data_IF_607226162753
#
_entry.id   IF_607226162753
#
_cell.length_a   1.000
_cell.length_b   1.000
_cell.length_c   1.000
_cell.angle_alpha   90.00
_cell.angle_beta   90.00
_cell.angle_gamma   90.00
#
_symmetry.space_group_name_H-M   'P 1'
#
loop_
_entity.id
_entity.type
_entity.pdbx_description
1 polymer ?
#
# COMPACT_ATOMS: atom_id res chain seq x y z
N UNK A 1 -59.81 -4.64 -49.16
CA UNK A 1 -59.24 -3.31 -47.69
C UNK A 1 -59.06 -3.71 -46.14
N UNK A 2 -58.47 -5.00 -45.84
CA UNK A 2 -58.46 -5.42 -44.47
C UNK A 2 -57.17 -6.04 -44.06
N UNK A 3 -56.26 -6.20 -44.90
CA UNK A 3 -54.68 -7.19 -44.69
C UNK A 3 -53.61 -6.31 -44.89
N UNK A 4 -53.48 -4.44 -45.37
CA UNK A 4 -52.79 -3.77 -45.12
C UNK A 4 -52.63 -3.03 -43.85
N UNK A 5 -53.66 -3.29 -42.76
CA UNK A 5 -53.51 -2.32 -41.65
C UNK A 5 -52.81 -3.48 -40.09
N UNK A 6 -52.81 -4.61 -40.58
CA UNK A 6 -52.20 -5.46 -39.91
C UNK A 6 -50.72 -6.04 -40.01
N UNK A 7 -50.14 -5.71 -41.40
CA UNK A 7 -48.82 -5.86 -41.65
C UNK A 7 -48.03 -4.79 -40.97
N UNK A 8 -48.22 -3.27 -40.69
CA UNK A 8 -47.85 -2.21 -40.43
C UNK A 8 -48.05 -1.86 -38.90
N UNK A 9 -48.64 -2.86 -37.96
CA UNK A 9 -48.63 -2.91 -36.71
C UNK A 9 -47.65 -3.91 -36.23
N UNK A 10 -47.78 -4.77 -37.02
CA UNK A 10 -46.20 -5.81 -36.84
C UNK A 10 -44.71 -5.49 -37.10
N UNK A 11 -44.75 -4.39 -38.10
CA UNK A 11 -43.38 -4.29 -38.36
C UNK A 11 -43.21 -2.75 -36.92
N UNK A 12 -44.10 -1.90 -36.75
CA UNK A 12 -44.13 -1.18 -35.56
C UNK A 12 -43.80 -1.83 -34.21
N UNK A 13 -44.20 -2.97 -33.76
CA UNK A 13 -44.02 -3.47 -32.95
C UNK A 13 -42.89 -4.45 -32.52
N UNK A 14 -42.41 -4.75 -33.83
CA UNK A 14 -40.53 -5.31 -34.10
C UNK A 14 -39.61 -3.85 -33.78
N UNK A 15 -39.95 -2.77 -34.67
CA UNK A 15 -38.99 -1.79 -34.25
C UNK A 15 -38.63 -1.27 -32.75
N UNK A 16 -40.00 -1.76 -31.91
CA UNK A 16 -40.07 -0.73 -30.45
C UNK A 16 -39.38 -1.77 -29.62
N UNK A 17 -39.72 -3.34 -30.44
CA UNK A 17 -39.10 -4.42 -29.42
C UNK A 17 -37.01 -4.30 -29.24
N UNK A 18 -36.84 -3.94 -30.93
CA UNK A 18 -35.80 -3.50 -30.91
C UNK A 18 -35.11 -2.42 -30.57
N UNK A 19 -35.68 -1.47 -30.16
CA UNK A 19 -35.42 -0.14 -29.17
C UNK A 19 -35.12 -0.21 -27.90
N UNK A 20 -36.36 -0.81 -27.57
CA UNK A 20 -36.71 -1.16 -26.09
C UNK A 20 -35.08 -1.97 -25.33
N UNK A 21 -34.75 -3.34 -26.44
CA UNK A 21 -33.88 -4.40 -26.13
C UNK A 21 -32.50 -3.38 -26.07
N UNK A 22 -32.37 -2.49 -27.31
CA UNK A 22 -31.10 -1.74 -27.62
C UNK A 22 -30.93 -1.16 -26.07
N UNK A 23 -31.87 0.32 -25.43
CA UNK A 23 -32.15 0.78 -24.51
C UNK A 23 -31.82 0.40 -23.10
N UNK A 24 -32.52 -1.39 -23.26
CA UNK A 24 -31.93 -1.96 -21.99
C UNK A 24 -30.49 -2.38 -22.24
N UNK A 25 -29.59 -2.99 -22.83
CA UNK A 25 -28.66 -3.16 -23.09
C UNK A 25 -27.47 -2.39 -22.91
N UNK A 26 -28.11 -0.73 -22.92
CA UNK A 26 -27.09 0.32 -22.95
C UNK A 26 -27.69 0.52 -21.40
N UNK A 27 -28.44 0.47 -20.41
CA UNK A 27 -28.63 0.88 -19.25
C UNK A 27 -28.10 -0.09 -18.72
N UNK A 28 -27.66 -1.83 -18.87
CA UNK A 28 -27.35 -2.59 -18.37
C UNK A 28 -25.74 -2.64 -18.29
N UNK A 29 -25.09 -1.88 -19.46
CA UNK A 29 -23.65 -2.13 -19.29
C UNK A 29 -23.24 -0.70 -18.96
N UNK A 30 -23.82 -0.27 -18.76
CA UNK A 30 -24.03 1.31 -17.55
C UNK A 30 -23.37 0.87 -16.34
N UNK A 31 -24.60 0.31 -15.60
CA UNK A 31 -24.71 -0.46 -14.61
C UNK A 31 -23.25 -1.40 -14.25
N UNK A 32 -22.90 -2.38 -14.60
CA UNK A 32 -21.76 -3.27 -14.70
C UNK A 32 -21.00 -2.15 -15.24
N UNK A 33 -20.86 -0.95 -15.87
CA UNK A 33 -19.64 -0.56 -15.91
C UNK A 33 -19.39 0.54 -14.44
N UNK A 34 -20.52 1.06 -13.40
CA UNK A 34 -20.44 1.98 -12.57
C UNK A 34 -19.90 0.11 -11.21
N UNK A 35 -20.11 -0.48 -11.27
CA UNK A 35 -20.03 -1.74 -10.13
C UNK A 35 -18.63 -1.98 -10.75
N UNK A 36 -17.93 -2.14 -11.50
CA UNK A 36 -16.88 -2.24 -11.26
C UNK A 36 -16.31 -1.66 -11.04
N UNK A 37 -16.56 -0.08 -11.39
CA UNK A 37 -15.45 1.23 -11.12
C UNK A 37 -15.21 1.17 -9.34
N UNK A 38 -16.57 1.12 -9.11
CA UNK A 38 -16.96 1.12 -7.34
C UNK A 38 -15.83 0.08 -7.09
N UNK A 39 -15.99 -1.12 -7.44
CA UNK A 39 -15.47 -2.20 -7.06
C UNK A 39 -14.19 -2.43 -7.09
N UNK A 40 -13.10 -1.99 -7.97
CA UNK A 40 -11.98 -1.82 -8.34
C UNK A 40 -11.16 -0.05 -6.93
N UNK A 41 -11.88 0.42 -7.04
CA UNK A 41 -11.78 1.76 -6.46
C UNK A 41 -11.51 1.05 -4.84
N UNK A 42 -12.47 0.28 -4.07
CA UNK A 42 -12.31 -0.10 -2.66
C UNK A 42 -11.37 -1.12 -2.91
N UNK A 43 -11.14 -2.08 -3.54
CA UNK A 43 -9.51 -2.67 -3.87
C UNK A 43 -8.37 -2.01 -3.60
N UNK A 44 -8.20 -1.15 -4.70
CA UNK A 44 -7.11 0.05 -4.87
C UNK A 44 -7.05 0.61 -3.00
N UNK A 45 -8.08 1.32 -2.43
CA UNK A 45 -7.80 2.06 -0.99
C UNK A 45 -7.63 0.97 0.05
N UNK A 46 -8.69 -0.20 -0.17
CA UNK A 46 -8.22 -1.37 0.81
C UNK A 46 -6.51 -1.72 0.68
N UNK A 47 -6.24 -1.67 -0.39
CA UNK A 47 -4.71 -2.33 -0.49
C UNK A 47 -3.53 -1.34 -0.28
N UNK A 48 -3.70 0.27 -0.70
CA UNK A 48 -2.75 1.27 -0.47
C UNK A 48 -3.29 1.67 1.05
N UNK A 49 -4.15 1.33 2.06
CA UNK A 49 -4.46 1.36 3.31
C UNK A 49 -3.73 0.64 4.06
N UNK A 50 -3.78 -0.85 3.82
CA UNK A 50 -3.04 -1.47 4.76
C UNK A 50 -1.40 -1.68 4.77
N UNK A 51 -0.86 -0.81 3.55
CA UNK A 51 0.76 -0.10 3.55
C UNK A 51 0.81 0.80 4.62
N UNK A 52 -0.03 2.04 4.02
CA UNK A 52 0.17 2.98 4.08
C UNK A 52 -0.72 4.05 5.24
N UNK A 53 -2.13 3.27 5.78
CA UNK A 53 -2.40 3.73 6.68
C UNK A 53 -3.68 4.64 5.69
N UNK A 54 -4.66 4.76 7.00
CA UNK A 54 -5.85 5.65 6.01
C UNK A 54 -5.38 7.00 5.89
N UNK A 55 -4.84 7.18 6.85
CA UNK A 55 -4.81 8.82 7.36
C UNK A 55 -3.17 8.73 8.00
N UNK A 56 -1.96 8.98 7.36
CA UNK A 56 -0.78 9.52 7.34
C UNK A 56 -0.91 11.49 7.76
N UNK A 57 -0.80 11.13 9.08
CA UNK A 57 0.00 12.36 9.92
C UNK A 57 1.38 12.57 9.78
N UNK A 58 1.98 13.92 9.20
CA UNK A 58 3.24 14.10 9.04
C UNK A 58 3.51 16.07 9.20
N UNK A 59 4.34 16.58 9.47
CA UNK A 59 4.96 17.54 9.86
C UNK A 59 4.76 18.55 8.61
N UNK A 60 3.73 19.29 8.44
CA UNK A 60 4.17 20.22 7.13
C UNK A 60 5.62 20.78 6.60
N UNK A 61 5.68 20.47 5.60
CA UNK A 61 6.71 20.75 5.03
C UNK A 61 6.60 20.79 3.12
N UNK A 62 7.57 22.38 2.39
CA UNK A 62 7.36 22.50 1.38
C UNK A 62 7.93 21.90 0.15
N UNK A 63 7.79 20.00 0.52
CA UNK A 63 8.41 19.40 -0.67
C UNK A 63 6.73 18.28 -1.04
N UNK A 64 6.83 17.82 -2.07
CA UNK A 64 5.78 16.95 -2.37
C UNK A 64 6.20 15.58 -2.49
N UNK A 65 7.55 15.32 -1.82
CA UNK A 65 8.25 14.04 -1.25
C UNK A 65 7.42 13.42 -0.40
N UNK A 66 6.59 12.07 -0.81
CA UNK A 66 6.68 11.26 0.40
C UNK A 66 7.37 10.99 1.68
N UNK A 67 8.78 11.13 1.78
CA UNK A 67 9.62 11.12 2.43
C UNK A 67 10.20 12.80 3.58
N UNK A 68 8.97 12.62 4.41
CA UNK A 68 9.67 13.64 5.33
C UNK A 68 10.63 13.45 6.65
N UNK A 69 11.59 15.06 5.94
CA UNK A 69 12.69 15.32 5.76
C UNK A 69 13.23 15.55 7.87
N UNK A 70 11.81 16.04 8.27
CA UNK A 70 11.68 16.66 9.41
C UNK A 70 10.70 15.31 10.44
N UNK A 71 11.57 15.02 11.66
CA UNK A 71 11.11 14.52 12.61
C UNK A 71 8.97 14.67 13.21
N UNK A 72 8.80 14.44 12.81
CA UNK A 72 7.13 14.47 13.97
C UNK A 72 7.51 13.96 15.20
N UNK A 73 7.24 15.12 16.19
CA UNK A 73 7.49 15.03 17.95
C UNK A 73 5.66 14.29 17.73
N UNK A 74 5.92 13.02 18.27
CA UNK A 74 4.66 12.28 18.80
C UNK A 74 4.18 13.21 19.72
N UNK A 75 3.08 13.90 20.32
CA UNK A 75 3.13 15.10 21.31
C UNK A 75 1.68 14.29 21.83
N UNK A 76 1.47 14.09 23.37
CA UNK A 76 -0.20 13.31 23.68
C UNK A 76 -0.89 14.08 23.68
N UNK A 77 -0.98 15.24 23.18
CA UNK A 77 -2.14 15.67 23.31
C UNK A 77 -2.67 15.88 21.78
N UNK A 78 -1.75 15.47 20.25
CA UNK A 78 -2.08 15.30 19.36
C UNK A 78 -3.13 14.35 19.55
N UNK A 79 -2.45 13.05 20.01
CA UNK A 79 -2.90 11.66 20.24
C UNK A 79 -4.57 11.59 21.11
N UNK A 80 -4.16 12.56 21.58
CA UNK A 80 -5.78 12.25 23.01
C UNK A 80 -6.50 13.24 22.12
N UNK A 81 -6.47 13.74 21.25
CA UNK A 81 -7.71 14.89 20.13
C UNK A 81 -8.09 13.66 19.25
N UNK A 82 -6.59 13.37 18.64
CA UNK A 82 -7.29 11.75 17.77
C UNK A 82 -8.15 11.06 17.99
N UNK A 83 -7.99 10.26 19.30
CA UNK A 83 -8.57 9.32 20.17
C UNK A 83 -10.03 9.46 20.18
N UNK A 84 -10.16 11.12 20.14
CA UNK A 84 -11.63 11.09 20.92
C UNK A 84 -12.79 10.98 19.54
N UNK A 85 -12.11 10.81 18.30
CA UNK A 85 -13.09 10.75 17.39
C UNK A 85 -13.46 9.51 17.17
N UNK A 86 -15.23 9.10 16.81
CA UNK A 86 -15.73 7.91 17.17
C UNK A 86 -15.33 7.09 16.10
N UNK A 87 -15.00 7.54 14.98
CA UNK A 87 -14.32 6.74 14.09
C UNK A 87 -13.03 6.02 13.94
N UNK A 88 -12.20 6.22 15.24
CA UNK A 88 -10.58 6.60 15.81
C UNK A 88 -10.66 4.84 15.55
N UNK A 89 -10.03 3.84 15.45
CA UNK A 89 -9.47 2.29 15.41
C UNK A 89 -8.16 2.48 16.05
N UNK A 90 -7.19 2.96 15.39
CA UNK A 90 -5.64 2.83 15.62
C UNK A 90 -4.51 3.52 15.27
N UNK A 91 -3.38 4.39 15.98
CA UNK A 91 -2.57 4.65 15.38
C UNK A 91 -1.13 3.99 15.98
N UNK A 92 -0.09 4.41 15.04
CA UNK A 92 0.93 3.70 15.36
C UNK A 92 2.37 5.09 14.13
N UNK A 93 3.41 5.23 15.27
CA UNK A 93 4.28 5.41 14.65
C UNK A 93 5.19 5.02 13.80
N UNK A 94 5.40 6.14 12.44
CA UNK A 94 6.01 5.12 10.99
C UNK A 94 7.04 6.30 10.90
N UNK A 95 8.45 5.50 10.35
CA UNK A 95 9.30 6.28 9.42
C UNK A 95 9.52 5.75 8.59
N UNK A 96 9.41 6.37 7.69
CA UNK A 96 9.46 6.67 6.12
C UNK A 96 10.68 7.27 5.30
N UNK A 97 11.81 6.67 4.79
CA UNK A 97 12.93 6.74 4.57
C UNK A 97 13.50 6.30 3.04
N UNK A 98 13.95 6.95 2.00
CA UNK A 98 13.60 6.60 0.62
C UNK A 98 15.53 6.16 0.93
N UNK A 99 15.70 4.86 0.51
CA UNK A 99 16.80 3.71 0.62
C UNK A 99 16.94 3.17 -0.56
N UNK A 100 18.33 2.63 -0.61
CA UNK A 100 18.81 1.27 -1.86
C UNK A 100 19.19 0.44 -0.83
N UNK A 101 18.52 -0.85 -1.49
CA UNK A 101 18.92 -1.99 -1.17
C UNK A 101 20.06 -2.80 -2.13
N UNK A 102 20.94 -3.19 -1.45
CA UNK A 102 22.30 -3.76 -2.13
C UNK A 102 22.47 -5.55 -1.92
N UNK A 103 22.12 -5.79 -3.39
CA UNK A 103 22.27 -8.18 -2.85
C UNK A 103 23.52 -7.88 -4.30
N UNK A 104 24.40 -8.49 -3.81
CA UNK A 104 25.77 -9.32 -4.35
C UNK A 104 26.36 -7.54 -5.58
N UNK A 105 25.80 -7.29 -6.72
CA UNK A 105 26.58 -6.34 -7.24
C UNK A 105 24.87 -5.53 -8.19
N UNK A 106 23.77 -6.65 -7.85
CA UNK A 106 22.42 -5.69 -8.11
C UNK A 106 22.27 -4.23 -7.06
N UNK A 107 21.44 -3.38 -7.25
CA UNK A 107 20.81 -2.46 -6.72
C UNK A 107 19.34 -2.29 -7.15
N UNK A 108 18.32 -1.81 -5.45
CA UNK A 108 17.19 -1.61 -5.73
C UNK A 108 16.48 -0.38 -4.91
N UNK A 109 16.11 0.56 -6.16
CA UNK A 109 15.77 1.74 -4.59
C UNK A 109 14.21 1.57 -4.08
N UNK A 110 14.20 1.67 -2.63
CA UNK A 110 13.04 1.41 -2.03
C UNK A 110 12.57 2.79 -1.07
N UNK A 111 11.60 2.59 -0.55
CA UNK A 111 10.82 3.55 0.65
C UNK A 111 11.03 2.28 1.66
N UNK A 112 11.68 2.34 2.56
CA UNK A 112 11.82 1.76 3.81
C UNK A 112 11.06 2.50 5.25
N UNK A 113 10.10 1.23 5.62
CA UNK A 113 9.28 1.98 6.29
C UNK A 113 9.55 1.44 7.77
N UNK A 114 9.77 2.19 8.81
CA UNK A 114 10.32 1.43 10.00
C UNK A 114 8.91 1.63 11.24
N UNK A 115 8.62 0.51 11.37
CA UNK A 115 7.36 0.20 12.00
C UNK A 115 8.01 -0.51 13.58
N UNK A 116 6.94 -0.23 15.12
CA UNK A 116 7.29 -0.28 16.32
C UNK A 116 6.56 -1.84 16.74
N UNK A 117 6.50 -2.26 18.33
CA UNK A 117 5.78 -3.25 18.21
C UNK A 117 4.07 -2.89 18.30
N UNK A 118 3.71 -2.21 17.85
CA UNK A 118 2.49 -1.30 18.04
C UNK A 118 1.76 -1.62 16.40
N UNK A 119 2.55 -1.87 15.21
CA UNK A 119 2.43 -2.54 14.59
C UNK A 119 1.45 -3.63 13.83
N UNK A 120 0.19 -3.32 13.26
CA UNK A 120 -0.86 -4.44 12.88
C UNK A 120 -0.22 -5.32 11.84
N UNK A 121 0.32 -6.60 12.07
CA UNK A 121 0.82 -7.46 11.39
C UNK A 121 -0.48 -8.19 10.35
N UNK A 122 -1.56 -8.30 11.56
CA UNK A 122 -2.42 -9.19 11.36
C UNK A 122 -3.29 -8.66 9.61
N UNK A 123 -3.17 -6.95 9.50
CA UNK A 123 -3.77 -6.58 8.55
C UNK A 123 -2.95 -6.73 7.32
N UNK A 124 -1.93 -7.09 7.30
CA UNK A 124 -0.71 -8.17 6.03
C UNK A 124 -1.27 -9.40 5.78
N UNK A 125 -2.07 -10.17 6.82
CA UNK A 125 -2.20 -11.29 6.55
C UNK A 125 -2.14 -11.66 4.90
N UNK A 126 -3.34 -10.63 4.30
CA UNK A 126 -3.85 -11.33 2.97
C UNK A 126 -2.80 -10.94 1.76
N UNK A 127 -1.79 -10.54 2.23
CA UNK A 127 -0.91 -10.21 1.69
C UNK A 127 0.81 -10.85 1.37
N UNK A 128 1.21 -11.79 2.74
CA UNK A 128 2.05 -12.61 3.22
C UNK A 128 1.97 -13.64 2.01
N UNK A 129 3.32 -13.36 1.52
CA UNK A 129 3.40 -15.01 0.73
C UNK A 129 4.39 -16.01 1.55
N UNK A 130 5.68 -15.79 2.06
CA UNK A 130 6.45 -16.64 2.58
C UNK A 130 7.03 -16.17 3.62
N UNK A 131 7.15 -16.70 5.02
CA UNK A 131 8.04 -16.88 5.96
C UNK A 131 7.24 -16.03 6.91
N UNK A 132 7.97 -15.49 8.20
CA UNK A 132 7.11 -15.05 9.43
C UNK A 132 7.15 -13.60 9.33
N UNK A 133 6.59 -12.75 10.33
CA UNK A 133 6.25 -11.78 10.77
C UNK A 133 7.71 -11.21 12.07
N UNK A 134 8.28 -10.31 11.62
CA UNK A 134 9.50 -9.81 12.53
C UNK A 134 8.94 -10.35 14.11
N UNK A 135 9.60 -10.38 14.69
CA UNK A 135 9.64 -10.58 16.33
C UNK A 135 10.06 -9.17 17.41
N UNK A 136 9.17 -8.67 17.80
CA UNK A 136 9.83 -7.59 18.73
C UNK A 136 10.27 -7.41 19.70
N UNK A 137 10.48 -8.93 20.20
CA UNK A 137 10.71 -9.46 21.28
C UNK A 137 12.93 -9.10 22.14
N UNK A 138 13.38 -8.85 20.90
CA UNK A 138 14.47 -8.45 20.78
C UNK A 138 14.90 -6.87 20.29
N UNK A 139 16.03 -6.64 21.35
CA UNK A 139 16.79 -5.45 20.47
C UNK A 139 17.32 -4.69 19.63
N UNK A 140 17.61 -3.80 18.88
CA UNK A 140 17.96 -4.08 17.69
C UNK A 140 17.30 -5.54 16.74
N UNK A 141 16.45 -5.34 16.11
CA UNK A 141 15.80 -6.40 15.02
C UNK A 141 16.43 -5.51 13.62
N UNK A 142 17.25 -6.61 13.04
CA UNK A 142 17.80 -6.32 11.83
C UNK A 142 17.41 -7.28 10.70
N UNK A 143 15.82 -7.34 11.33
CA UNK A 143 15.13 -8.07 10.23
C UNK A 143 14.33 -7.16 8.83
N UNK A 144 13.88 -7.78 7.79
CA UNK A 144 13.24 -7.30 6.69
C UNK A 144 12.41 -8.29 6.63
N UNK A 145 10.40 -7.28 6.01
CA UNK A 145 9.75 -8.21 5.68
C UNK A 145 9.87 -7.33 4.39
N UNK A 146 10.00 -7.94 3.22
CA UNK A 146 9.80 -6.89 1.92
C UNK A 146 9.22 -7.50 1.07
N UNK A 147 9.02 -6.86 0.24
CA UNK A 147 7.95 -7.47 -1.49
C UNK A 147 8.70 -8.71 -2.19
N UNK A 148 8.11 -9.44 -2.82
CA UNK A 148 8.57 -10.51 -3.47
C UNK A 148 9.18 -10.04 -4.30
N UNK A 149 8.97 -9.11 -5.10
CA UNK A 149 9.28 -8.18 -6.20
C UNK A 149 10.51 -7.90 -6.19
N UNK A 150 10.40 -6.99 -5.12
CA UNK A 150 11.92 -6.52 -5.17
C UNK A 150 13.08 -7.73 -4.47
N UNK A 151 12.75 -8.73 -3.80
CA UNK A 151 13.25 -9.83 -3.66
C UNK A 151 13.56 -10.39 -4.99
N UNK A 152 13.29 -10.95 -5.61
CA UNK A 152 13.47 -11.50 -7.02
C UNK A 152 14.23 -10.82 -7.98
N UNK A 153 13.93 -9.15 -8.05
CA UNK A 153 15.07 -8.47 -8.36
C UNK A 153 16.51 -8.18 -8.29
N UNK A 154 16.51 -8.45 -7.01
CA UNK A 154 17.65 -8.42 -6.15
C UNK A 154 18.48 -10.13 -6.67
N UNK A 155 17.65 -11.18 -6.92
CA UNK A 155 18.07 -13.02 -6.73
C UNK A 155 17.89 -12.89 -5.38
N UNK A 156 17.12 -12.55 -4.33
CA UNK A 156 16.92 -12.99 -2.90
C UNK A 156 16.24 -13.38 -2.82
N UNK A 157 16.33 -14.91 -1.18
CA UNK A 157 14.94 -15.77 -0.55
C UNK A 157 15.17 -14.98 0.63
N UNK A 158 14.03 -16.32 1.39
CA UNK A 158 13.65 -15.89 2.58
C UNK A 158 15.01 -16.48 3.29
N UNK A 159 15.20 -15.98 4.10
CA UNK A 159 16.43 -16.04 4.92
C UNK A 159 18.00 -15.71 4.63
N UNK A 160 17.93 -14.86 3.22
CA UNK A 160 19.33 -14.30 2.94
C UNK A 160 19.16 -12.62 3.43
N UNK A 161 20.78 -11.89 3.40
CA UNK A 161 20.93 -11.00 4.04
C UNK A 161 20.90 -10.32 3.33
N UNK A 162 20.55 -8.58 3.22
CA UNK A 162 21.01 -7.30 2.06
C UNK A 162 22.15 -6.65 2.76
N UNK A 163 22.30 -5.53 2.12
CA UNK A 163 22.70 -4.52 2.44
C UNK A 163 21.53 -3.78 2.77
N UNK A 164 21.27 -2.42 3.32
CA UNK A 164 20.53 -0.90 3.24
C UNK A 164 21.34 -0.10 3.08
N UNK A 165 21.09 0.94 2.48
CA UNK A 165 22.28 2.60 2.03
C UNK A 165 21.25 3.43 2.47
N UNK A 166 20.86 4.13 3.40
CA UNK A 166 20.41 5.41 3.72
C UNK A 166 20.85 7.25 3.61
N UNK A 167 20.45 7.64 3.01
CA UNK A 167 21.24 9.13 3.20
C UNK A 167 20.89 9.51 5.07
N UNK A 168 21.78 9.54 5.18
CA UNK A 168 21.60 10.66 6.74
C UNK A 168 22.16 12.09 6.92
N UNK A 169 21.00 12.80 7.56
CA UNK A 169 21.39 14.06 7.67
C UNK A 169 22.57 14.35 8.56
N UNK A 170 22.69 13.74 9.66
CA UNK A 170 23.85 14.49 10.07
C UNK A 170 25.19 14.16 9.81
N UNK A 171 25.00 13.37 9.06
CA UNK A 171 26.43 13.35 8.12
C UNK A 171 26.55 13.67 6.64
N UNK A 172 26.92 14.65 6.06
CA UNK A 172 27.02 15.18 4.66
C UNK A 172 28.25 14.07 4.14
N UNK A 173 27.86 13.71 3.53
CA UNK A 173 28.31 12.94 2.65
C UNK A 173 28.51 11.28 2.29
N UNK A 174 28.44 10.71 3.35
CA UNK A 174 28.73 9.10 3.47
C UNK A 174 27.18 8.42 3.71
N UNK A 175 26.41 7.59 2.52
CA UNK A 175 25.28 6.82 3.63
C UNK A 175 25.52 6.19 4.59
N UNK A 176 24.25 5.83 5.57
CA UNK A 176 24.40 5.00 6.52
C UNK A 176 24.17 3.66 5.87
N UNK A 177 25.23 2.17 6.40
CA UNK A 177 24.99 1.14 5.94
C UNK A 177 24.12 0.42 7.03
N UNK A 178 23.24 -0.57 6.49
CA UNK A 178 23.04 -1.42 7.84
C UNK A 178 22.61 -2.83 6.74
N UNK A 179 22.95 -3.84 8.20
CA UNK A 179 22.59 -5.17 6.94
C UNK A 179 21.48 -5.74 7.88
N UNK A 180 20.54 -6.24 7.03
CA UNK A 180 18.97 -7.02 7.13
C UNK A 180 19.03 -8.28 6.92
N UNK A 181 18.04 -9.04 7.74
CA UNK A 181 17.87 -10.54 7.08
C UNK A 181 16.62 -10.66 7.09
N UNK A 182 16.13 -11.02 5.46
CA UNK A 182 14.87 -11.81 5.06
C UNK A 182 14.28 -12.42 5.81
N UNK A 183 12.90 -12.07 6.86
CA UNK A 183 12.84 -12.90 7.99
C UNK A 183 10.89 -12.96 6.89
N UNK A 184 10.55 -12.60 6.11
CA UNK A 184 8.89 -12.92 5.31
C UNK A 184 9.23 -11.87 4.33
N UNK A 185 8.66 -12.38 3.14
CA UNK A 185 7.81 -11.79 1.65
C UNK A 185 6.65 -11.65 1.73
N UNK A 186 5.91 -10.29 1.17
CA UNK A 186 4.99 -10.15 0.64
C UNK A 186 4.36 -9.78 -0.93
N UNK A 187 3.24 -9.79 -1.66
CA UNK A 187 2.71 -9.66 -2.53
C UNK A 187 1.83 -8.50 -2.47
N UNK A 188 2.07 -7.34 -2.80
CA UNK A 188 0.89 -6.06 -2.86
C UNK A 188 0.77 -5.89 -4.02
N UNK A 189 1.40 -6.44 -5.27
CA UNK A 189 1.20 -5.53 -6.31
C UNK A 189 2.28 -4.38 -6.93
N UNK A 190 2.52 -3.70 -5.50
CA UNK A 190 3.39 -2.51 -5.81
C UNK A 190 4.84 -2.75 -5.06
N UNK A 191 5.77 -2.79 -5.97
CA UNK A 191 7.09 -3.09 -5.75
C UNK A 191 7.88 -2.39 -4.56
N UNK A 192 7.37 -0.76 -4.63
CA UNK A 192 8.32 -0.18 -3.86
C UNK A 192 8.20 0.24 -2.29
N UNK A 193 7.63 -0.94 -1.76
CA UNK A 193 7.75 -0.58 -0.56
C UNK A 193 8.38 -1.48 0.16
N UNK A 194 9.46 -1.53 1.22
CA UNK A 194 9.99 -2.45 1.96
C UNK A 194 9.95 -2.13 3.57
N UNK A 195 9.33 -2.99 4.57
CA UNK A 195 8.96 -2.90 5.79
C UNK A 195 10.39 -3.42 6.05
N UNK A 196 10.48 -2.55 7.11
CA UNK A 196 11.93 -2.45 8.29
C UNK A 196 11.33 -2.27 9.67
N UNK A 197 11.80 -3.03 10.25
CA UNK A 197 11.72 -3.39 11.59
C UNK A 197 12.69 -2.44 12.69
N UNK A 198 12.03 -1.03 13.00
CA UNK A 198 12.60 -0.44 14.00
C UNK A 198 12.26 -0.61 15.24
N UNK A 199 13.15 -1.56 16.62
CA UNK A 199 13.02 -1.39 18.03
C UNK A 199 13.16 0.12 18.08
N UNK A 200 12.76 0.74 18.72
CA UNK A 200 12.02 1.92 19.64
C UNK A 200 13.99 3.01 19.40
N UNK A 201 14.47 3.21 18.34
CA UNK A 201 15.47 4.15 18.40
C UNK A 201 14.93 5.56 18.76
N UNK A 202 14.98 6.14 20.21
CA UNK A 202 14.87 7.58 20.37
C UNK A 202 15.54 8.11 18.34
N UNK A 203 15.31 9.28 18.62
CA UNK A 203 15.86 9.69 17.59
C UNK A 203 17.46 10.86 18.60
N UNK A 204 18.61 10.14 18.30
CA UNK A 204 19.30 10.91 18.94
C UNK A 204 19.75 12.23 17.51
#
# INVERSE_FOLDING_TARGET
>A
MRQHKQHKNTVSLRIINIATIAVAVGIAAILIAMAFSRGLQNEIRNKTSVFNGQILIAPFENNESQVSLTSFKNSKEVQQQIQKHSEFNRMHPVAIKAGMLKANDDFEGVLLKGVGSEFDWCSLDGFKTKGKYPNFKSELNNKIFMSEIVANRLNLTLGDTLDAFFQSVQREGFPRRRKFKITGLYFSGFPDIAILLSSEGKPK
#
